data_IF_967340994475
#
_entry.id   IF_967340994475
#
_cell.length_a   1.000
_cell.length_b   1.000
_cell.length_c   1.000
_cell.angle_alpha   90.00
_cell.angle_beta   90.00
_cell.angle_gamma   90.00
#
_symmetry.space_group_name_H-M   'P 1'
#
loop_
_entity.id
_entity.type
_entity.pdbx_description
1 polymer ?
#
# COMPACT_ATOMS: atom_id res chain seq x y z
N UNK A 1 5.61 -7.19 0.89
CA UNK A 1 5.83 -7.70 -0.56
C UNK A 1 5.21 -7.27 -1.99
N UNK A 2 3.80 -7.57 -2.10
CA UNK A 2 2.89 -7.32 -2.80
C UNK A 2 2.59 -5.86 -3.00
N UNK A 3 2.27 -5.00 -2.35
CA UNK A 3 2.36 -3.29 -2.40
C UNK A 3 3.59 -3.37 -2.71
N UNK A 4 4.52 -3.77 -2.76
CA UNK A 4 5.96 -2.68 -2.89
C UNK A 4 6.24 -3.60 -4.33
N UNK A 5 6.01 -4.11 -4.51
CA UNK A 5 6.22 -5.09 -6.22
C UNK A 5 5.42 -4.39 -7.10
N UNK A 6 4.67 -4.18 -7.02
CA UNK A 6 3.13 -3.88 -7.96
C UNK A 6 2.94 -2.41 -7.73
N UNK A 7 3.35 -1.49 -7.24
CA UNK A 7 3.06 0.02 -6.99
C UNK A 7 1.95 0.58 -6.62
N UNK A 8 0.74 -0.93 -6.32
CA UNK A 8 -0.64 -0.40 -6.51
C UNK A 8 -1.01 -0.68 -4.51
N UNK A 9 -1.46 0.51 -4.25
CA UNK A 9 -2.04 0.03 -2.64
C UNK A 9 -3.68 0.67 -2.78
N UNK A 10 -4.19 -0.66 -2.63
CA UNK A 10 -5.78 -0.29 -2.92
C UNK A 10 -6.49 -1.05 -1.75
N UNK A 11 -7.31 -1.52 -1.22
CA UNK A 11 -7.81 -2.41 -0.36
C UNK A 11 -8.62 -3.77 -1.25
N UNK A 12 -9.10 -3.08 -2.42
CA UNK A 12 -10.12 -3.88 -3.25
C UNK A 12 -8.50 -4.71 -3.82
N UNK A 13 -7.67 -4.12 -4.07
CA UNK A 13 -6.26 -4.67 -4.66
C UNK A 13 -6.15 -6.11 -3.94
N UNK A 14 -5.93 -5.58 -2.76
CA UNK A 14 -4.99 -6.92 -1.78
C UNK A 14 -5.98 -7.65 -1.53
N UNK A 15 -7.66 -7.39 -1.36
CA UNK A 15 -8.57 -8.85 -1.13
C UNK A 15 -8.58 -9.63 -2.34
N UNK A 16 -8.16 -9.26 -3.71
CA UNK A 16 -8.34 -9.75 -4.17
C UNK A 16 -7.01 -11.22 -4.43
N UNK A 17 -6.11 -10.33 -4.33
CA UNK A 17 -4.77 -10.74 -4.43
C UNK A 17 -4.16 -11.64 -3.43
N UNK A 18 -4.81 -11.40 -2.14
CA UNK A 18 -4.87 -12.01 -0.53
C UNK A 18 -5.57 -13.22 -0.41
N UNK A 19 -6.56 -12.84 -0.81
CA UNK A 19 -7.90 -13.31 -0.91
C UNK A 19 -8.50 -13.74 0.48
N UNK A 20 -8.34 -12.36 0.75
CA UNK A 20 -9.02 -11.72 2.49
C UNK A 20 -10.35 -11.19 2.01
N UNK A 21 -11.12 -10.89 3.51
CA UNK A 21 -12.26 -10.39 3.00
C UNK A 21 -12.14 -8.79 3.62
N UNK A 22 -13.23 -8.11 2.69
CA UNK A 22 -12.11 -6.32 2.59
C UNK A 22 -12.25 -5.82 3.79
N UNK A 23 -12.84 -5.58 5.17
CA UNK A 23 -12.30 -4.87 6.56
C UNK A 23 -10.38 -5.48 6.87
N UNK A 24 -10.64 -6.47 6.32
CA UNK A 24 -9.34 -7.41 6.60
C UNK A 24 -8.10 -6.49 5.71
N UNK A 25 -8.07 -6.14 4.38
CA UNK A 25 -7.76 -5.50 2.97
C UNK A 25 -7.36 -3.99 3.92
N UNK A 26 -8.13 -3.54 3.95
CA UNK A 26 -8.45 -1.87 4.77
C UNK A 26 -7.63 -1.93 5.82
N UNK A 27 -7.75 -2.57 6.70
CA UNK A 27 -7.07 -2.14 8.03
C UNK A 27 -5.06 -2.45 7.61
N UNK A 28 -5.06 -3.54 6.84
CA UNK A 28 -3.39 -3.78 6.20
C UNK A 28 -3.09 -2.51 5.32
N UNK A 29 -3.98 -1.75 4.50
CA UNK A 29 -3.25 -0.49 4.32
C UNK A 29 -3.05 0.51 5.06
N UNK A 30 -4.20 0.60 5.90
CA UNK A 30 -4.20 1.80 6.62
C UNK A 30 -2.70 1.26 7.81
N UNK A 31 -2.42 0.30 8.08
CA UNK A 31 -1.44 0.25 8.65
C UNK A 31 -0.04 0.42 7.83
N UNK A 32 -0.19 0.31 6.81
CA UNK A 32 1.01 0.49 5.71
C UNK A 32 1.36 2.36 5.64
N UNK A 33 -0.20 3.09 5.50
CA UNK A 33 -0.30 4.29 5.86
C UNK A 33 0.64 4.69 7.10
N UNK A 34 0.16 4.21 8.26
CA UNK A 34 0.78 4.82 9.82
C UNK A 34 2.40 4.21 9.18
N UNK A 35 2.55 3.00 9.38
CA UNK A 35 4.32 3.00 9.07
C UNK A 35 4.68 3.69 7.94
N UNK A 36 3.99 4.81 6.84
CA UNK A 36 4.71 5.31 6.18
C UNK A 36 5.25 4.74 4.65
N UNK A 37 4.92 3.66 4.36
CA UNK A 37 4.65 2.81 3.05
C UNK A 37 4.06 3.11 2.01
N UNK A 38 2.99 3.53 2.30
CA UNK A 38 1.65 4.45 1.16
C UNK A 38 1.71 5.33 1.94
N UNK A 39 0.92 6.09 1.13
CA UNK A 39 0.67 7.64 1.47
C UNK A 39 -0.65 7.67 1.71
N UNK A 40 -1.86 8.75 1.96
CA UNK A 40 -2.88 9.18 2.41
C UNK A 40 -3.64 8.65 1.00
N UNK A 41 -5.07 8.28 1.52
CA UNK A 41 -6.09 7.96 0.12
C UNK A 41 -6.08 8.85 -0.47
N UNK A 42 -5.85 9.09 -1.88
CA UNK A 42 -6.42 9.50 -3.21
C UNK A 42 -7.97 9.82 -3.51
N UNK A 43 -8.03 10.61 -4.25
CA UNK A 43 -9.99 10.44 -4.30
C UNK A 43 -10.35 9.40 -5.18
N UNK A 44 -10.12 8.35 -5.61
CA UNK A 44 -10.48 7.39 -5.96
C UNK A 44 -9.84 5.71 -5.14
N UNK A 45 -9.33 6.38 -3.76
CA UNK A 45 -9.33 5.40 -2.41
C UNK A 45 -7.56 4.67 -3.19
N UNK A 46 -7.20 5.07 -4.14
CA UNK A 46 -5.89 4.35 -4.48
C UNK A 46 -4.72 5.35 -3.16
N UNK A 47 -3.79 4.73 -2.92
CA UNK A 47 -2.56 5.00 -2.57
C UNK A 47 -1.22 4.84 -2.97
N UNK A 48 -0.37 5.99 -3.24
CA UNK A 48 0.92 5.74 -3.76
C UNK A 48 1.89 5.13 -2.75
N UNK A 49 2.71 4.24 -3.22
CA UNK A 49 3.66 3.38 -2.68
C UNK A 49 5.14 4.14 -2.34
N UNK A 50 5.22 4.73 -0.78
CA UNK A 50 6.63 5.41 -0.66
C UNK A 50 7.31 5.03 -0.77
N UNK A 51 7.31 3.85 0.22
CA UNK A 51 9.13 2.95 0.26
C UNK A 51 9.92 2.94 -0.66
N UNK A 52 9.69 2.47 -2.15
CA UNK A 52 9.99 2.33 -3.47
C UNK A 52 11.13 3.67 -3.59
N UNK A 53 10.82 4.62 -3.09
CA UNK A 53 11.41 6.24 -2.88
C UNK A 53 12.73 6.08 -1.98
N UNK A 54 12.08 5.70 -0.97
CA UNK A 54 13.59 5.51 0.59
C UNK A 54 14.21 4.48 -0.20
N UNK A 55 14.19 3.48 -0.27
CA UNK A 55 15.28 2.30 -0.82
C UNK A 55 16.19 2.76 -1.80
N UNK A 56 16.00 3.65 -2.60
CA UNK A 56 16.50 4.02 -3.40
C UNK A 56 17.72 5.56 -3.13
N UNK A 57 16.72 6.38 -2.23
CA UNK A 57 17.32 7.32 -1.87
C UNK A 57 18.46 7.60 -0.34
N UNK A 58 18.13 6.33 -0.06
CA UNK A 58 19.38 5.95 1.49
C UNK A 58 20.59 5.45 0.51
N UNK A 59 20.44 5.30 -0.63
CA UNK A 59 21.65 4.24 -1.49
C UNK A 59 22.65 5.60 -2.27
N UNK A 60 22.08 6.65 -2.03
CA UNK A 60 23.14 8.29 -2.18
C UNK A 60 23.56 9.16 -1.52
#
# INVERSE_FOLDING_TARGET
>A
ELVMTTGQASASFIQRRLRVGYPRAARMIEQMEEEGLVSAPGRDGRREVLARRTAIAEIG
#
